data_IF_588810658736
#
_entry.id   IF_588810658736
#
_cell.length_a   1.000
_cell.length_b   1.000
_cell.length_c   1.000
_cell.angle_alpha   90.00
_cell.angle_beta   90.00
_cell.angle_gamma   90.00
#
_symmetry.space_group_name_H-M   'P 1'
#
loop_
_entity.id
_entity.type
_entity.pdbx_description
1 polymer ?
#
# COMPACT_ATOMS: atom_id res chain seq x y z
N UNK A 1 16.57 37.29 -9.40
CA UNK A 1 15.37 37.29 -8.60
C UNK A 1 14.31 36.06 -9.28
N UNK A 2 13.79 35.29 -8.87
CA UNK A 2 13.05 33.99 -9.15
C UNK A 2 11.55 34.93 -9.18
N UNK A 3 10.97 35.07 -10.50
CA UNK A 3 9.96 35.36 -10.71
C UNK A 3 8.89 35.00 -10.51
N UNK A 4 7.74 35.33 -10.14
CA UNK A 4 6.65 34.22 -9.06
C UNK A 4 6.02 33.66 -10.01
N UNK A 5 6.17 33.88 -11.37
CA UNK A 5 5.08 33.60 -12.94
C UNK A 5 6.07 32.06 -12.86
N UNK A 6 7.15 32.65 -12.93
CA UNK A 6 7.82 30.85 -13.08
C UNK A 6 7.39 29.94 -12.32
N UNK A 7 7.50 30.24 -10.72
CA UNK A 7 7.80 29.13 -9.66
C UNK A 7 6.28 28.45 -9.82
N UNK A 8 5.50 29.20 -9.97
CA UNK A 8 4.07 28.20 -9.93
C UNK A 8 4.09 27.26 -10.89
N UNK A 9 4.21 27.29 -12.09
CA UNK A 9 4.13 25.94 -12.55
C UNK A 9 4.91 24.74 -12.28
N UNK A 10 6.11 25.23 -12.45
CA UNK A 10 7.25 24.23 -11.52
C UNK A 10 6.61 23.54 -10.07
N UNK A 11 6.14 24.27 -9.50
CA UNK A 11 5.39 23.68 -8.00
C UNK A 11 4.20 22.56 -8.61
N UNK A 12 3.17 23.44 -9.49
CA UNK A 12 2.56 22.04 -9.72
C UNK A 12 2.75 20.80 -10.54
N UNK A 13 4.30 21.18 -11.52
CA UNK A 13 4.65 20.14 -12.07
C UNK A 13 5.17 19.21 -10.66
N UNK A 14 6.11 19.84 -9.77
CA UNK A 14 6.90 18.79 -8.78
C UNK A 14 5.95 18.16 -8.04
N UNK A 15 4.87 18.71 -7.25
CA UNK A 15 3.97 17.74 -6.74
C UNK A 15 3.52 16.18 -7.16
N UNK A 16 3.12 15.92 -7.78
CA UNK A 16 2.64 14.62 -8.79
C UNK A 16 4.52 13.70 -8.33
N UNK A 17 5.58 14.43 -9.22
CA UNK A 17 6.96 13.52 -8.64
C UNK A 17 7.26 13.44 -7.76
N UNK A 18 6.96 13.95 -6.56
CA UNK A 18 7.34 13.93 -5.06
C UNK A 18 6.23 12.99 -4.91
N UNK A 19 5.35 13.24 -4.94
CA UNK A 19 4.15 12.09 -4.35
C UNK A 19 4.64 10.52 -5.06
N UNK A 20 4.72 10.28 -6.09
CA UNK A 20 5.54 8.82 -6.62
C UNK A 20 6.32 8.55 -6.53
N UNK A 21 8.06 10.18 -6.05
CA UNK A 21 9.30 8.60 -5.82
C UNK A 21 9.01 8.76 -4.25
N UNK A 22 8.21 9.94 -3.16
CA UNK A 22 7.73 9.31 -1.75
C UNK A 22 7.28 8.17 -1.75
N UNK A 23 6.33 7.62 -2.39
CA UNK A 23 5.59 6.43 -2.13
C UNK A 23 6.27 5.47 -2.55
N UNK A 24 7.15 5.71 -3.61
CA UNK A 24 8.44 4.85 -3.90
C UNK A 24 9.46 4.52 -2.75
N UNK A 25 9.42 5.34 -2.67
CA UNK A 25 10.98 5.18 -1.67
C UNK A 25 10.68 5.11 -0.22
N UNK A 26 9.51 5.31 0.31
CA UNK A 26 8.51 4.60 1.70
C UNK A 26 8.21 2.92 1.39
N UNK A 27 7.65 2.49 0.02
CA UNK A 27 7.52 1.35 0.03
C UNK A 27 9.12 0.41 -0.14
N UNK A 28 9.91 1.27 -0.94
CA UNK A 28 11.67 0.05 -0.78
C UNK A 28 12.19 0.02 0.73
N UNK A 29 12.02 1.22 1.32
CA UNK A 29 12.64 0.94 2.84
C UNK A 29 11.70 0.38 3.47
N UNK A 30 10.64 0.09 3.63
CA UNK A 30 9.46 -0.97 3.87
C UNK A 30 9.89 -2.16 3.70
N UNK A 31 10.18 -2.47 2.33
CA UNK A 31 10.62 -3.82 2.29
C UNK A 31 12.26 -4.27 2.80
N UNK A 32 12.62 -3.17 2.76
CA UNK A 32 13.96 -3.67 2.59
C UNK A 32 14.28 -3.93 4.46
N UNK A 33 13.65 -3.09 5.15
CA UNK A 33 13.79 -3.52 6.64
C UNK A 33 13.18 -4.73 6.92
N UNK A 34 12.31 -5.03 6.56
CA UNK A 34 11.89 -6.68 6.93
C UNK A 34 12.81 -7.48 6.41
N UNK A 35 13.75 -7.30 5.07
CA UNK A 35 13.99 -8.78 5.23
C UNK A 35 15.45 -8.66 6.02
N UNK A 36 16.05 -7.38 6.22
CA UNK A 36 16.77 -7.60 7.78
C UNK A 36 15.93 -8.10 9.01
N UNK A 37 15.20 -8.24 9.17
CA UNK A 37 14.69 -8.90 10.37
C UNK A 37 14.46 -10.11 9.87
N UNK A 38 14.14 -10.70 9.06
CA UNK A 38 14.03 -12.13 8.91
C UNK A 38 15.50 -12.99 8.86
N UNK A 39 16.66 -12.24 8.25
CA UNK A 39 18.09 -12.45 8.52
C UNK A 39 18.61 -12.82 9.71
N UNK A 40 18.38 -11.61 10.67
CA UNK A 40 18.63 -12.03 11.95
C UNK A 40 18.15 -12.83 12.76
N UNK A 41 16.96 -13.27 12.33
CA UNK A 41 16.25 -14.32 12.98
C UNK A 41 16.90 -15.57 12.73
N UNK A 42 17.03 -15.57 11.68
CA UNK A 42 17.67 -16.70 10.98
C UNK A 42 19.13 -17.01 11.05
N UNK A 43 20.22 -15.99 11.67
CA UNK A 43 21.16 -16.31 11.96
C UNK A 43 21.31 -16.28 13.65
N UNK A 44 20.28 -16.31 13.98
CA UNK A 44 20.06 -16.53 15.80
C UNK A 44 19.63 -18.26 16.12
N UNK A 45 18.96 -18.68 14.74
CA UNK A 45 18.42 -19.90 14.95
C UNK A 45 19.49 -21.12 14.54
N UNK A 46 20.47 -20.65 13.69
CA UNK A 46 21.44 -21.32 13.27
C UNK A 46 22.87 -21.35 14.46
N UNK A 47 22.70 -20.44 15.09
CA UNK A 47 23.51 -19.66 15.92
C UNK A 47 22.98 -21.00 17.52
N UNK A 48 21.41 -21.13 17.37
CA UNK A 48 21.11 -21.94 18.45
C UNK A 48 21.16 -23.36 18.21
N UNK A 49 21.10 -23.53 16.81
CA UNK A 49 21.31 -25.12 16.79
C UNK A 49 22.67 -25.35 16.93
N UNK A 50 23.92 -24.75 16.73
CA UNK A 50 25.23 -25.04 16.54
C UNK A 50 25.20 -25.11 18.46
N UNK A 51 24.28 -24.47 19.18
CA UNK A 51 24.92 -24.77 20.51
C UNK A 51 24.14 -25.77 21.16
N UNK A 52 23.35 -27.25 20.55
CA UNK A 52 22.59 -27.62 20.69
C UNK A 52 21.60 -28.02 21.18
N UNK A 53 20.68 -26.79 20.79
CA UNK A 53 19.58 -26.21 21.72
C UNK A 53 18.47 -27.01 20.34
N UNK A 54 18.00 -27.80 20.98
CA UNK A 54 17.03 -28.81 20.19
C UNK A 54 15.87 -27.97 18.74
N UNK A 55 15.68 -28.21 18.12
CA UNK A 55 15.12 -27.09 16.74
C UNK A 55 13.67 -27.04 16.85
N UNK A 56 13.12 -28.20 17.56
CA UNK A 56 11.61 -28.00 17.77
C UNK A 56 11.06 -27.03 19.13
N UNK A 57 12.37 -26.71 19.83
CA UNK A 57 12.29 -25.59 20.38
C UNK A 57 12.32 -24.38 20.32
N UNK A 58 12.77 -23.96 18.92
CA UNK A 58 13.42 -22.56 18.44
C UNK A 58 11.87 -21.95 18.60
N UNK A 59 11.87 -20.84 18.86
CA UNK A 59 10.81 -19.38 18.59
C UNK A 59 10.54 -19.53 16.47
N UNK A 60 9.51 -19.70 16.53
CA UNK A 60 8.93 -19.29 14.72
C UNK A 60 9.67 -18.72 14.51
N UNK A 61 10.37 -18.25 13.12
CA UNK A 61 10.81 -17.64 12.39
C UNK A 61 10.22 -16.29 12.47
N UNK A 62 10.26 -14.87 12.42
CA UNK A 62 9.40 -13.62 12.60
C UNK A 62 9.10 -13.60 11.38
N UNK A 63 8.22 -14.81 10.57
CA UNK A 63 7.62 -14.87 9.46
C UNK A 63 6.15 -13.56 10.03
N UNK A 64 6.08 -12.58 8.87
CA UNK A 64 4.54 -11.71 9.25
C UNK A 64 3.29 -13.07 8.35
N UNK A 65 2.61 -12.70 9.47
CA UNK A 65 1.20 -13.05 8.94
C UNK A 65 1.22 -13.48 7.03
N UNK A 66 1.73 -12.67 6.90
CA UNK A 66 1.76 -12.28 5.36
C UNK A 66 2.66 -13.85 4.37
N UNK A 67 3.67 -14.06 5.16
CA UNK A 67 4.69 -15.40 4.62
C UNK A 67 4.04 -16.34 4.58
N UNK A 68 3.24 -16.34 5.65
CA UNK A 68 2.58 -18.18 6.12
C UNK A 68 0.95 -18.07 5.10
N UNK A 69 0.73 -16.57 4.31
CA UNK A 69 -0.71 -16.74 3.86
C UNK A 69 0.04 -16.80 2.31
N UNK A 70 1.52 -16.77 1.95
CA UNK A 70 1.83 -17.36 0.98
C UNK A 70 2.17 -18.48 0.73
N UNK A 71 2.42 -19.01 1.41
CA UNK A 71 2.05 -20.48 1.65
C UNK A 71 0.87 -21.42 1.74
N UNK A 72 0.11 -20.67 1.53
CA UNK A 72 -1.45 -21.33 1.40
C UNK A 72 -2.21 -21.65 2.87
N UNK A 73 -1.52 -21.61 4.26
CA UNK A 73 -1.95 -22.31 5.58
C UNK A 73 -2.81 -21.99 5.83
N UNK A 74 -3.34 -20.31 5.62
CA UNK A 74 -4.40 -19.70 6.22
C UNK A 74 -5.88 -19.17 5.39
N UNK A 75 -6.53 -19.81 4.95
CA UNK A 75 -7.63 -19.25 3.77
C UNK A 75 -8.88 -17.90 4.59
N UNK A 76 -9.40 -17.84 5.29
CA UNK A 76 -10.01 -16.91 5.77
C UNK A 76 -9.56 -15.86 6.40
N UNK A 77 -8.53 -15.59 6.78
CA UNK A 77 -7.48 -14.68 6.95
C UNK A 77 -7.10 -13.73 5.75
N UNK A 78 -6.39 -14.40 5.16
CA UNK A 78 -6.58 -14.02 3.53
C UNK A 78 -7.41 -13.19 2.93
N UNK A 79 -8.50 -13.84 2.77
CA UNK A 79 -9.56 -12.65 2.08
C UNK A 79 -10.08 -11.74 3.11
N UNK A 80 -9.42 -11.76 4.72
CA UNK A 80 -10.28 -10.51 5.03
C UNK A 80 -9.03 -9.42 4.49
N UNK A 81 -7.71 -9.97 4.75
CA UNK A 81 -6.20 -8.72 4.38
C UNK A 81 -6.55 -8.57 2.97
N UNK A 82 -7.07 -9.11 2.17
CA UNK A 82 -7.12 -8.46 0.43
C UNK A 82 -7.95 -8.00 0.64
N UNK A 83 -9.58 -7.98 1.24
CA UNK A 83 -10.53 -7.03 1.32
C UNK A 83 -10.19 -6.02 1.87
N UNK A 84 -9.34 -5.65 2.93
CA UNK A 84 -8.50 -4.56 3.68
C UNK A 84 -7.77 -3.43 2.40
N UNK A 85 -6.93 -4.13 1.74
CA UNK A 85 -5.92 -3.74 1.19
C UNK A 85 -6.47 -3.14 -0.19
N UNK A 86 -7.56 -3.38 -0.40
CA UNK A 86 -8.52 -3.28 -1.82
C UNK A 86 -9.00 -2.27 -1.28
N UNK A 87 -9.96 -1.72 -0.11
CA UNK A 87 -10.52 -0.94 0.75
C UNK A 87 -9.50 0.30 0.79
N UNK A 88 -8.37 -0.04 1.61
CA UNK A 88 -7.38 1.09 1.94
C UNK A 88 -6.50 1.65 0.33
N UNK A 89 -7.00 0.71 -0.66
CA UNK A 89 -6.15 1.02 -2.21
C UNK A 89 -7.51 2.35 -2.93
N UNK A 90 -8.64 1.95 -2.74
CA UNK A 90 -9.79 2.27 -3.41
C UNK A 90 -9.99 3.61 -2.74
N UNK A 91 -9.95 3.74 -1.43
CA UNK A 91 -9.93 4.77 -0.81
C UNK A 91 -9.22 5.89 -0.82
N UNK A 92 -8.01 5.84 -1.05
CA UNK A 92 -6.65 6.44 -0.77
C UNK A 92 -6.98 7.14 -2.70
N UNK A 93 -6.98 5.67 -3.60
CA UNK A 93 -7.03 6.44 -4.93
C UNK A 93 -8.17 7.31 -5.27
N UNK A 94 -9.53 6.75 -4.86
CA UNK A 94 -10.47 7.86 -4.88
C UNK A 94 -10.20 9.22 -4.16
N UNK A 95 -10.00 9.34 -2.96
CA UNK A 95 -9.07 10.75 -2.53
C UNK A 95 -8.23 11.31 -3.49
N UNK A 96 -7.49 10.97 -3.99
CA UNK A 96 -6.70 11.31 -4.88
C UNK A 96 -7.09 11.79 -6.14
N UNK A 97 -8.89 10.77 -6.99
CA UNK A 97 -9.06 11.46 -8.36
C UNK A 97 -9.87 12.52 -8.03
N UNK A 98 -10.28 12.60 -6.75
CA UNK A 98 -11.44 13.60 -6.64
C UNK A 98 -10.25 14.50 -5.84
N UNK A 99 -9.09 14.84 -5.38
CA UNK A 99 -8.36 16.07 -4.41
C UNK A 99 -7.64 16.33 -6.46
N UNK A 100 -7.45 16.00 -7.16
CA UNK A 100 -6.96 16.19 -8.58
C UNK A 100 -8.20 16.90 -9.53
N UNK A 101 -9.36 16.29 -9.32
CA UNK A 101 -10.16 16.99 -10.25
C UNK A 101 -10.46 18.45 -9.61
N UNK A 102 -10.46 18.49 -8.41
CA UNK A 102 -10.69 19.73 -7.52
C UNK A 102 -9.88 20.71 -7.99
N UNK A 103 -8.34 20.24 -7.87
CA UNK A 103 -7.65 21.13 -7.57
C UNK A 103 -7.28 21.74 -9.29
N UNK A 104 -7.45 20.98 -9.87
CA UNK A 104 -7.45 21.16 -11.60
C UNK A 104 -8.41 21.98 -11.98
N UNK A 105 -9.55 22.01 -11.24
CA UNK A 105 -11.36 23.21 -11.76
C UNK A 105 -10.74 24.29 -11.08
N UNK A 106 -9.37 24.61 -10.31
CA UNK A 106 -9.38 25.68 -9.09
C UNK A 106 -8.20 26.74 -10.22
N UNK A 107 -7.21 25.78 -10.52
CA UNK A 107 -5.99 26.25 -11.20
C UNK A 107 -6.16 26.43 -12.57
N UNK A 108 -6.83 26.02 -13.20
CA UNK A 108 -6.95 25.95 -15.05
C UNK A 108 -8.71 26.00 -14.83
N UNK A 109 -8.83 27.42 -15.74
CA UNK A 109 -9.96 27.85 -16.02
C UNK A 109 -10.36 27.33 -17.44
N UNK A 110 -9.91 26.40 -17.91
CA UNK A 110 -10.50 25.59 -19.03
C UNK A 110 -12.12 24.40 -18.59
N UNK A 111 -12.91 24.34 -18.93
CA UNK A 111 -13.91 23.66 -18.66
C UNK A 111 -14.08 22.15 -18.65
N UNK A 112 -12.85 21.86 -18.83
CA UNK A 112 -12.37 20.09 -18.99
C UNK A 112 -11.23 19.60 -18.61
N UNK A 113 -10.52 20.45 -17.47
CA UNK A 113 -9.49 19.57 -17.55
C UNK A 113 -9.87 18.93 -16.10
N UNK A 114 -10.38 19.27 -14.98
CA UNK A 114 -10.61 18.32 -14.05
C UNK A 114 -11.02 16.76 -14.44
N UNK A 115 -11.43 16.51 -15.63
CA UNK A 115 -11.74 15.60 -15.64
C UNK A 115 -10.92 14.25 -16.00
N UNK A 116 -9.79 15.10 -15.63
CA UNK A 116 -8.16 14.13 -15.28
C UNK A 116 -8.29 13.36 -14.10
N UNK A 117 -8.91 13.66 -13.11
CA UNK A 117 -9.45 12.95 -11.64
C UNK A 117 -10.17 12.02 -11.85
N UNK A 118 -10.79 12.09 -12.84
CA UNK A 118 -12.49 10.97 -13.13
C UNK A 118 -11.39 9.46 -13.33
N UNK A 119 -10.22 9.22 -14.19
CA UNK A 119 -9.28 8.18 -14.44
C UNK A 119 -9.45 7.71 -12.73
N UNK A 120 -8.28 8.16 -11.91
CA UNK A 120 -8.03 7.67 -10.72
C UNK A 120 -9.35 7.49 -9.65
N UNK A 121 -10.15 8.39 -10.11
CA UNK A 121 -11.55 7.68 -9.04
C UNK A 121 -12.28 6.77 -9.54
N UNK A 122 -12.45 6.91 -10.68
CA UNK A 122 -13.21 5.19 -10.82
C UNK A 122 -12.42 3.89 -10.77
N UNK A 123 -11.28 4.10 -10.49
CA UNK A 123 -10.00 3.57 -10.32
C UNK A 123 -10.26 2.77 -8.52
N UNK A 124 -10.22 4.34 -8.27
CA UNK A 124 -10.68 3.71 -7.03
C UNK A 124 -12.18 3.47 -6.01
N UNK A 125 -12.92 3.75 -6.88
CA UNK A 125 -14.15 2.99 -6.83
C UNK A 125 -14.39 1.79 -7.28
N UNK A 126 -13.92 1.21 -8.26
CA UNK A 126 -13.46 -0.02 -9.30
C UNK A 126 -12.77 -1.05 -8.06
N UNK A 127 -11.61 -0.43 -6.76
CA UNK A 127 -10.84 -1.16 -6.32
C UNK A 127 -12.03 -1.30 -4.38
N UNK A 128 -12.87 0.06 -4.59
CA UNK A 128 -13.46 -0.19 -3.73
C UNK A 128 -15.02 -1.49 -3.68
N UNK A 129 -15.58 -1.80 -4.83
CA UNK A 129 -16.19 -3.07 -5.47
C UNK A 129 -15.62 -3.80 -5.48
N UNK A 130 -14.53 -3.93 -5.02
CA UNK A 130 -13.70 -5.13 -5.42
C UNK A 130 -13.65 -6.01 -3.92
N UNK A 131 -12.77 -4.86 -2.89
CA UNK A 131 -13.01 -5.22 -1.47
C UNK A 131 -14.41 -5.02 -1.01
N UNK A 132 -15.72 -5.22 -1.81
CA UNK A 132 -16.78 -5.76 -1.36
C UNK A 132 -17.36 -7.21 -1.69
N UNK A 133 -16.68 -7.07 -3.00
CA UNK A 133 -16.79 -8.52 -3.20
C UNK A 133 -16.13 -9.79 -2.70
N UNK A 134 -15.02 -9.30 -1.98
CA UNK A 134 -13.46 -9.75 -1.56
C UNK A 134 -13.78 -10.32 -0.28
N UNK A 135 -14.96 -9.09 0.70
CA UNK A 135 -14.73 -9.04 2.10
C UNK A 135 -15.53 -10.51 2.32
N UNK A 136 -15.30 -11.16 3.54
CA UNK A 136 -15.91 -12.56 3.33
C UNK A 136 -17.08 -11.62 4.12
N UNK A 137 -18.20 -12.59 3.57
CA UNK A 137 -19.72 -12.17 4.25
C UNK A 137 -19.30 -12.67 5.71
N UNK A 138 -19.39 -12.46 6.62
CA UNK A 138 -19.64 -13.44 8.08
C UNK A 138 -20.96 -13.81 7.77
N UNK A 139 -20.81 -15.63 7.90
CA UNK A 139 -21.77 -16.57 8.03
C UNK A 139 -22.43 -15.62 9.74
N UNK A 140 -24.09 -15.20 9.72
CA UNK A 140 -25.04 -15.30 10.70
C UNK A 140 -24.80 -16.23 11.67
N UNK A 141 -24.16 -15.86 12.95
CA UNK A 141 -24.37 -17.11 14.48
C UNK A 141 -25.26 -17.91 13.86
N UNK A 142 -25.41 -19.78 13.43
CA UNK A 142 -25.73 -20.43 14.57
C UNK A 142 -25.28 -21.53 15.03
#
# INVERSE_FOLDING_TARGET
MFDSESFVPFLVFSIPIIAIVGGITVAVVKAIGRQRLVELAQQERIAAIQRGVDPSKLPPLPMDDDDMSVLGLSGPERDRRRAQGLLIGGIVTLSVGIGVGVFLSLVERSENVWAVGIIPGAVGVALLLSAWIVSPKGGSMQ
#
